data_IF_525888469057
#
_entry.id   IF_525888469057
#
_cell.length_a   1.000
_cell.length_b   1.000
_cell.length_c   1.000
_cell.angle_alpha   90.00
_cell.angle_beta   90.00
_cell.angle_gamma   90.00
#
_symmetry.space_group_name_H-M   'P 1'
#
loop_
_entity.id
_entity.type
_entity.pdbx_description
1 polymer ?
#
# COMPACT_ATOMS: atom_id res chain seq x y z
N UNK A 1 -19.01 6.84 39.96
CA UNK A 1 -18.61 7.64 38.58
C UNK A 1 -20.03 7.46 38.17
N UNK A 2 -21.03 8.17 37.68
CA UNK A 2 -22.18 7.81 36.84
C UNK A 2 -21.68 7.09 35.43
N UNK A 3 -22.41 6.57 35.05
CA UNK A 3 -22.02 5.78 33.43
C UNK A 3 -22.03 6.99 32.27
N UNK A 4 -22.47 8.17 32.78
CA UNK A 4 -22.54 9.24 31.75
C UNK A 4 -21.68 9.80 32.16
N UNK A 5 -20.43 10.45 32.98
CA UNK A 5 -19.46 11.07 33.48
C UNK A 5 -18.34 10.36 33.43
N UNK A 6 -18.32 8.56 32.85
CA UNK A 6 -17.31 8.16 32.55
C UNK A 6 -17.74 7.93 31.22
N UNK A 7 -18.31 7.99 30.32
CA UNK A 7 -18.18 8.27 28.76
C UNK A 7 -18.08 9.89 28.83
N UNK A 8 -18.24 10.57 29.22
CA UNK A 8 -17.89 11.94 29.02
C UNK A 8 -16.26 11.91 29.25
N UNK A 9 -15.63 11.50 30.05
CA UNK A 9 -14.27 11.42 30.10
C UNK A 9 -13.78 10.69 29.05
N UNK A 10 -14.27 9.89 28.57
CA UNK A 10 -13.52 9.05 27.92
C UNK A 10 -13.79 9.82 25.94
N UNK A 11 -14.82 10.15 25.75
CA UNK A 11 -14.96 11.40 25.03
C UNK A 11 -13.81 12.70 24.92
N UNK A 12 -13.58 13.28 26.21
CA UNK A 12 -12.68 14.82 26.46
C UNK A 12 -11.21 13.73 26.03
N UNK A 13 -10.54 12.62 26.38
CA UNK A 13 -9.85 11.88 26.18
C UNK A 13 -9.55 11.22 25.18
N UNK A 14 -10.28 11.23 24.07
CA UNK A 14 -10.45 11.16 22.32
C UNK A 14 -10.13 12.21 21.62
N UNK A 15 -10.91 13.39 22.44
CA UNK A 15 -10.34 14.57 22.21
C UNK A 15 -9.34 15.50 22.41
N UNK A 16 -8.68 14.86 23.30
CA UNK A 16 -6.93 15.08 23.57
C UNK A 16 -6.31 14.69 22.61
N UNK A 17 -6.85 13.44 22.22
CA UNK A 17 -5.75 12.44 21.39
C UNK A 17 -5.37 13.21 20.13
N UNK A 18 -6.67 14.03 19.90
CA UNK A 18 -6.55 14.87 18.05
C UNK A 18 -5.67 16.13 18.39
N UNK A 19 -5.74 16.60 19.64
CA UNK A 19 -4.86 17.87 19.27
C UNK A 19 -3.56 17.74 19.13
N UNK A 20 -2.70 17.14 19.32
CA UNK A 20 -1.14 17.45 18.65
C UNK A 20 -1.42 17.47 17.25
N UNK A 21 -1.98 16.27 16.54
CA UNK A 21 -2.92 15.87 14.99
C UNK A 21 -3.08 16.83 14.65
N UNK A 22 -4.07 17.73 15.02
CA UNK A 22 -4.40 19.23 14.64
C UNK A 22 -3.45 20.12 14.25
N UNK A 23 -2.66 20.08 15.78
CA UNK A 23 -1.28 21.14 15.52
C UNK A 23 -0.46 20.77 14.62
N UNK A 24 0.34 19.41 14.41
CA UNK A 24 0.56 19.54 13.52
C UNK A 24 0.28 19.61 11.87
N UNK A 25 -1.17 19.19 11.95
CA UNK A 25 -2.01 19.94 10.58
C UNK A 25 -1.30 20.71 10.15
N UNK A 26 -2.29 21.75 11.38
CA UNK A 26 -1.90 23.20 11.01
C UNK A 26 -0.42 23.79 10.60
N UNK A 27 0.83 23.45 11.14
CA UNK A 27 2.28 23.58 11.10
C UNK A 27 2.10 23.93 9.51
N UNK A 28 1.88 22.22 8.92
CA UNK A 28 2.09 21.69 7.47
C UNK A 28 1.33 23.05 6.78
N UNK A 29 0.40 23.44 6.83
CA UNK A 29 -0.38 24.41 6.14
C UNK A 29 0.03 25.52 5.77
N UNK A 30 0.89 26.02 7.20
CA UNK A 30 1.49 27.17 7.13
C UNK A 30 3.28 27.03 6.08
N UNK A 31 3.41 25.69 6.20
CA UNK A 31 4.97 25.72 5.24
C UNK A 31 4.82 25.34 4.11
N UNK A 32 3.56 25.51 3.46
CA UNK A 32 3.26 25.31 1.68
C UNK A 32 3.21 26.78 1.16
N UNK A 33 4.05 26.72 0.21
CA UNK A 33 4.22 27.98 -0.77
C UNK A 33 3.00 28.46 -1.23
N UNK A 34 2.59 29.48 -0.92
CA UNK A 34 1.18 30.19 -1.48
C UNK A 34 -0.61 30.43 -1.19
N UNK A 35 -0.30 29.76 0.31
CA UNK A 35 -1.61 30.34 1.07
C UNK A 35 -1.77 31.11 1.83
N UNK A 36 -1.79 32.74 1.56
CA UNK A 36 -1.93 33.69 2.71
C UNK A 36 -2.95 33.98 3.29
N UNK A 37 -3.19 33.33 4.42
CA UNK A 37 -4.37 33.27 5.22
C UNK A 37 -4.73 34.68 5.99
N UNK A 38 -5.26 35.79 5.16
CA UNK A 38 -5.98 36.89 5.95
C UNK A 38 -6.26 36.64 7.41
N UNK A 39 -5.85 36.81 8.58
CA UNK A 39 -6.20 36.60 9.85
C UNK A 39 -6.92 38.15 10.39
N UNK A 40 -8.31 38.28 9.97
CA UNK A 40 -8.96 39.84 10.49
C UNK A 40 -9.01 39.19 12.00
N UNK A 41 -8.43 40.37 12.84
CA UNK A 41 -8.37 40.68 14.17
C UNK A 41 -9.92 40.41 14.71
N UNK A 42 -10.15 39.79 15.98
CA UNK A 42 -11.05 40.55 17.19
C UNK A 42 -11.79 39.03 17.74
N UNK A 43 -11.51 39.01 18.99
CA UNK A 43 -11.60 38.37 20.20
C UNK A 43 -13.15 38.54 20.48
N UNK A 44 -13.62 37.40 20.80
CA UNK A 44 -14.38 36.86 21.98
C UNK A 44 -15.00 35.52 22.33
N UNK A 45 -14.55 35.19 23.61
CA UNK A 45 -14.70 33.53 24.12
C UNK A 45 -15.84 33.05 23.57
N UNK A 46 -15.65 32.03 22.58
CA UNK A 46 -15.93 30.29 22.59
C UNK A 46 -14.76 29.85 22.56
N UNK A 47 -14.89 28.58 22.79
CA UNK A 47 -13.51 27.42 22.64
C UNK A 47 -13.10 27.27 21.72
N UNK A 48 -11.62 27.66 21.48
CA UNK A 48 -10.61 28.02 20.45
C UNK A 48 -10.76 26.50 19.62
N UNK A 49 -10.95 25.13 20.28
CA UNK A 49 -11.12 23.68 19.99
C UNK A 49 -12.14 23.52 19.48
N UNK A 50 -13.05 24.01 19.12
CA UNK A 50 -14.10 23.95 18.13
C UNK A 50 -14.51 24.47 16.89
N UNK A 51 -13.71 25.48 16.59
CA UNK A 51 -13.20 26.44 15.63
C UNK A 51 -12.34 25.84 14.76
N UNK A 52 -11.35 25.33 15.26
CA UNK A 52 -10.80 23.85 14.27
C UNK A 52 -11.07 23.27 13.71
N UNK A 53 -12.17 22.26 13.91
CA UNK A 53 -12.65 21.18 14.15
C UNK A 53 -13.81 21.59 12.95
N UNK A 54 -14.20 22.65 12.38
CA UNK A 54 -15.05 23.36 11.51
C UNK A 54 -14.54 23.75 10.14
N UNK A 55 -13.33 24.22 10.32
CA UNK A 55 -12.54 25.05 8.69
C UNK A 55 -11.20 23.81 9.06
N UNK A 56 -11.19 22.63 8.98
CA UNK A 56 -10.08 21.99 8.34
C UNK A 56 -10.23 22.05 6.87
N UNK A 57 -9.64 23.00 6.05
CA UNK A 57 -9.69 23.46 4.85
C UNK A 57 -9.42 22.65 4.62
N UNK A 58 -10.44 21.89 3.32
CA UNK A 58 -10.80 21.35 2.36
C UNK A 58 -9.80 21.79 1.59
N UNK A 59 -8.84 21.04 0.94
CA UNK A 59 -8.30 21.76 -0.23
C UNK A 59 -9.30 21.97 -1.56
N UNK A 60 -9.13 23.06 -2.54
CA UNK A 60 -10.11 23.79 -3.24
C UNK A 60 -10.70 22.60 -4.36
N UNK A 61 -9.82 21.28 -4.31
CA UNK A 61 -10.50 20.16 -5.04
C UNK A 61 -10.95 18.92 -4.10
N UNK A 62 -10.87 19.03 -2.57
CA UNK A 62 -11.45 18.11 -1.70
C UNK A 62 -13.04 17.64 -1.59
N UNK A 63 -13.36 16.70 -1.55
CA UNK A 63 -15.24 16.52 -1.61
C UNK A 63 -15.34 16.96 0.47
N UNK A 64 -16.40 17.65 -0.07
CA UNK A 64 -17.16 17.71 1.01
C UNK A 64 -18.75 17.51 1.39
N UNK A 65 -19.25 17.87 2.03
CA UNK A 65 -20.55 17.61 2.66
C UNK A 65 -21.44 17.70 1.38
N UNK A 66 -21.87 18.80 0.68
CA UNK A 66 -22.37 18.65 0.04
C UNK A 66 -22.57 18.03 -1.13
N UNK A 67 -20.96 17.47 -1.80
CA UNK A 67 -20.98 16.17 -2.97
C UNK A 67 -21.11 14.86 -2.41
N UNK A 68 -20.88 14.82 -1.09
CA UNK A 68 -21.15 13.04 -0.57
C UNK A 68 -22.78 13.09 -0.52
N UNK A 69 -23.48 14.31 -0.57
CA UNK A 69 -24.73 14.05 -0.10
C UNK A 69 -25.57 13.52 -1.53
N UNK A 70 -25.00 13.16 -3.06
CA UNK A 70 -25.35 13.00 -3.63
C UNK A 70 -24.34 11.86 -4.75
N UNK A 71 -24.04 11.03 -3.61
CA UNK A 71 -23.04 10.23 -4.13
C UNK A 71 -24.37 8.98 -4.81
N UNK A 72 -24.10 7.91 -5.95
CA UNK A 72 -25.32 7.50 -6.51
C UNK A 72 -24.57 5.90 -6.17
N UNK A 73 -25.12 4.75 -6.38
CA UNK A 73 -24.58 3.42 -7.14
C UNK A 73 -23.87 2.86 -5.33
N UNK A 74 -24.48 2.89 -4.95
CA UNK A 74 -23.67 2.58 -3.11
C UNK A 74 -23.85 1.12 -3.13
N UNK A 75 -22.60 0.57 -3.19
CA UNK A 75 -22.85 -0.89 -3.02
C UNK A 75 -21.94 -1.23 -2.17
N UNK A 76 -22.27 -2.42 -0.83
CA UNK A 76 -21.45 -2.58 0.46
C UNK A 76 -20.13 -3.77 -0.25
N UNK A 77 -19.11 -2.88 0.28
CA UNK A 77 -17.57 -3.13 -0.20
C UNK A 77 -17.52 -4.48 1.18
N UNK A 78 -17.57 -3.61 3.05
CA UNK A 78 -16.86 -4.58 3.59
C UNK A 78 -17.46 -4.18 4.87
N UNK A 79 -17.52 -4.67 5.99
CA UNK A 79 -17.26 -3.87 7.07
C UNK A 79 -16.72 -4.86 8.75
N UNK A 80 -16.14 -4.04 9.31
CA UNK A 80 -14.80 -4.16 10.17
C UNK A 80 -16.10 -4.31 11.63
N UNK A 81 -15.31 -4.04 12.53
CA UNK A 81 -15.84 -3.89 14.58
C UNK A 81 -16.32 -2.21 14.62
N UNK A 82 -15.69 -1.40 13.54
CA UNK A 82 -15.85 -0.21 13.95
C UNK A 82 -16.50 0.29 12.32
N UNK A 83 -16.21 0.48 11.31
CA UNK A 83 -16.10 0.35 10.03
C UNK A 83 -16.95 0.12 9.17
N UNK A 84 -18.34 0.66 8.53
CA UNK A 84 -18.33 0.08 7.32
C UNK A 84 -17.62 0.63 5.82
N UNK A 85 -17.64 0.25 4.99
CA UNK A 85 -17.31 0.59 3.71
C UNK A 85 -18.15 0.52 2.22
N UNK A 86 -18.47 1.09 1.92
CA UNK A 86 -19.49 0.82 0.85
C UNK A 86 -18.50 2.00 -0.59
N UNK A 87 -19.03 1.51 -1.82
CA UNK A 87 -18.38 1.44 -2.50
C UNK A 87 -19.77 2.66 -2.87
N UNK A 88 -19.02 4.21 -3.73
CA UNK A 88 -19.74 5.34 -4.38
C UNK A 88 -19.50 5.77 -5.36
N UNK A 89 -20.23 6.50 -6.51
CA UNK A 89 -19.87 7.19 -7.12
C UNK A 89 -20.17 8.79 -7.18
N UNK A 90 -19.53 9.70 -7.08
CA UNK A 90 -19.54 10.88 -7.23
C UNK A 90 -19.82 11.85 -8.02
N UNK A 91 -20.49 13.04 -8.34
CA UNK A 91 -21.21 13.73 -9.48
C UNK A 91 -20.42 14.04 -10.66
N UNK A 92 -19.12 13.53 -10.65
CA UNK A 92 -18.38 13.88 -11.42
C UNK A 92 -18.05 12.14 -12.50
N UNK A 93 -18.98 11.38 -11.66
CA UNK A 93 -18.49 9.97 -12.44
C UNK A 93 -16.89 8.88 -11.63
N UNK A 94 -16.54 9.77 -10.36
CA UNK A 94 -15.57 9.54 -9.77
C UNK A 94 -15.75 8.16 -8.93
N UNK A 95 -15.44 6.87 -9.01
CA UNK A 95 -15.50 5.99 -8.35
C UNK A 95 -15.03 6.31 -6.88
N UNK A 96 -15.17 5.96 -5.68
CA UNK A 96 -14.85 6.00 -4.25
C UNK A 96 -15.15 5.18 -3.17
N UNK A 97 -14.64 4.86 -2.80
CA UNK A 97 -14.53 3.94 -0.94
C UNK A 97 -14.89 5.48 0.30
N UNK A 98 -16.49 4.70 0.22
CA UNK A 98 -17.11 5.38 1.39
C UNK A 98 -17.06 4.88 2.76
N UNK A 99 -16.19 5.34 3.68
CA UNK A 99 -15.82 4.86 4.90
C UNK A 99 -16.75 5.68 5.97
N UNK A 100 -17.52 4.78 6.76
CA UNK A 100 -18.05 5.34 7.82
C UNK A 100 -18.53 4.43 8.83
N UNK A 101 -19.06 5.22 9.96
CA UNK A 101 -19.21 3.93 11.35
C UNK A 101 -20.19 2.97 11.11
N UNK A 102 -19.46 1.64 11.51
CA UNK A 102 -20.63 0.65 11.39
C UNK A 102 -21.74 0.56 12.72
N UNK A 103 -22.94 0.96 12.03
CA UNK A 103 -23.69 0.79 13.35
C UNK A 103 -24.19 -0.42 13.94
N UNK A 104 -23.76 -1.56 13.41
CA UNK A 104 -24.50 -3.06 13.57
C UNK A 104 -22.65 -3.72 13.82
N UNK A 105 -21.62 -2.94 14.21
CA UNK A 105 -20.24 -3.28 15.04
C UNK A 105 -20.23 -3.62 16.35
N UNK A 106 -19.49 -3.64 16.37
CA UNK A 106 -18.88 -4.45 17.69
C UNK A 106 -18.73 -3.28 18.72
N UNK A 107 -17.84 -2.65 18.54
CA UNK A 107 -17.64 -0.99 19.19
C UNK A 107 -18.33 -0.54 20.07
N UNK A 108 -19.53 0.10 18.54
CA UNK A 108 -20.79 0.40 19.25
C UNK A 108 -21.67 -0.13 19.78
N UNK A 109 -21.69 -1.27 19.89
CA UNK A 109 -22.53 -2.60 20.85
C UNK A 109 -22.01 -2.83 22.16
N UNK A 110 -20.77 -2.31 22.22
CA UNK A 110 -19.75 -2.77 23.66
C UNK A 110 -20.27 -1.82 24.46
N UNK A 111 -20.15 -1.06 23.53
CA UNK A 111 -19.78 0.79 24.06
C UNK A 111 -21.47 0.86 24.36
N UNK A 112 -22.47 0.54 24.26
CA UNK A 112 -24.55 0.72 23.81
C UNK A 112 -24.43 0.60 25.07
N UNK A 113 -23.73 -1.16 25.36
CA UNK A 113 -24.40 -2.17 26.60
C UNK A 113 -23.55 -1.77 28.15
N UNK A 114 -22.63 -0.57 27.62
CA UNK A 114 -21.71 -0.37 28.63
C UNK A 114 -22.03 0.80 29.66
N UNK A 115 -22.26 2.29 28.65
CA UNK A 115 -23.11 3.11 28.91
C UNK A 115 -24.21 4.00 28.96
N UNK A 116 -25.40 3.10 28.04
CA UNK A 116 -26.63 3.29 27.76
C UNK A 116 -26.96 4.36 27.06
N UNK A 117 -25.95 4.76 26.28
CA UNK A 117 -26.49 6.24 25.43
C UNK A 117 -25.60 5.90 24.06
N UNK A 118 -26.50 5.77 23.07
CA UNK A 118 -26.34 5.39 22.00
C UNK A 118 -25.76 6.90 21.08
N UNK A 119 -26.41 7.94 21.60
CA UNK A 119 -26.15 9.06 20.71
C UNK A 119 -24.28 9.11 21.15
N UNK A 120 -23.94 9.36 22.20
CA UNK A 120 -22.96 9.28 23.03
C UNK A 120 -21.60 8.31 22.26
N UNK A 121 -21.96 7.16 22.23
CA UNK A 121 -21.11 5.98 21.98
C UNK A 121 -20.95 6.06 20.40
N UNK A 122 -22.19 6.63 19.67
CA UNK A 122 -21.76 7.30 18.08
C UNK A 122 -21.09 7.66 17.72
N UNK A 123 -20.55 9.15 18.79
CA UNK A 123 -20.00 10.19 18.83
C UNK A 123 -18.73 9.41 19.37
N UNK A 124 -18.24 8.65 20.64
CA UNK A 124 -17.00 7.85 20.87
C UNK A 124 -16.32 7.36 19.51
N UNK A 125 -17.01 6.44 19.49
CA UNK A 125 -16.73 5.59 18.07
C UNK A 125 -16.50 6.12 16.65
N UNK A 126 -16.91 7.26 16.59
CA UNK A 126 -16.70 8.29 15.44
C UNK A 126 -15.06 8.78 15.34
N UNK A 127 -14.36 8.96 16.84
CA UNK A 127 -13.29 9.42 16.82
C UNK A 127 -11.98 8.18 15.98
N UNK A 128 -12.56 7.21 15.82
CA UNK A 128 -11.69 6.16 15.17
C UNK A 128 -11.48 6.73 13.98
N UNK A 129 -12.62 7.19 13.30
CA UNK A 129 -12.86 7.39 11.84
C UNK A 129 -12.31 8.92 11.84
N UNK A 130 -12.61 10.00 12.48
CA UNK A 130 -12.04 11.29 12.72
C UNK A 130 -10.01 11.27 12.40
N UNK A 131 -9.65 10.67 13.73
CA UNK A 131 -8.06 10.37 13.62
C UNK A 131 -7.61 9.78 12.50
N UNK A 132 -8.43 8.53 12.03
CA UNK A 132 -7.87 8.10 10.33
C UNK A 132 -8.21 9.19 9.97
N UNK A 133 -9.01 9.98 9.51
CA UNK A 133 -8.85 11.54 8.25
C UNK A 133 -8.01 12.17 8.75
N UNK A 134 -7.63 12.37 9.94
CA UNK A 134 -6.46 13.88 10.26
C UNK A 134 -5.50 13.14 9.72
N UNK A 135 -4.88 11.55 10.38
CA UNK A 135 -3.85 10.84 10.06
C UNK A 135 -3.87 10.76 8.07
N UNK A 136 -4.54 10.52 7.52
CA UNK A 136 -4.16 10.51 6.13
C UNK A 136 -4.56 11.48 5.57
N UNK A 137 -5.08 12.62 6.02
CA UNK A 137 -4.73 14.13 5.92
C UNK A 137 -2.93 14.82 6.09
N UNK A 138 -2.61 14.27 7.38
CA UNK A 138 -0.88 14.56 7.52
C UNK A 138 -0.23 13.55 6.15
N UNK A 139 -0.17 12.43 7.09
CA UNK A 139 0.74 11.40 6.09
C UNK A 139 0.22 11.18 4.48
N UNK A 140 0.98 11.74 3.76
CA UNK A 140 0.45 11.66 2.26
C UNK A 140 1.91 11.10 1.76
N UNK A 141 1.53 9.40 1.20
CA UNK A 141 2.60 9.30 0.63
C UNK A 141 1.87 8.14 0.00
N UNK A 142 2.37 7.75 -1.46
CA UNK A 142 1.76 7.08 -3.03
C UNK A 142 1.33 5.87 -2.50
N UNK A 143 1.62 4.69 -1.54
CA UNK A 143 1.51 4.16 -0.77
C UNK A 143 0.73 4.04 0.88
N UNK A 144 0.04 5.27 0.44
CA UNK A 144 -1.08 5.50 1.83
C UNK A 144 -1.84 5.71 1.19
N UNK A 145 -3.57 5.20 1.00
CA UNK A 145 -4.47 5.47 0.27
C UNK A 145 -4.96 6.92 0.32
N UNK A 146 -5.49 6.96 -1.03
CA UNK A 146 -5.44 8.77 -1.35
C UNK A 146 -6.84 9.40 -0.39
N UNK A 147 -6.79 9.41 0.65
CA UNK A 147 -8.18 10.58 1.27
C UNK A 147 -8.94 11.71 -0.11
N UNK A 148 -10.00 11.17 -0.83
CA UNK A 148 -10.69 12.20 -1.63
C UNK A 148 -11.12 13.99 -0.73
N UNK A 149 -12.10 13.50 0.22
CA UNK A 149 -12.69 14.32 0.96
C UNK A 149 -13.24 13.52 2.24
N UNK A 150 -13.84 14.36 3.00
CA UNK A 150 -14.78 13.74 3.78
C UNK A 150 -15.68 15.01 4.62
N UNK A 151 -16.80 14.15 5.12
CA UNK A 151 -18.20 14.79 5.51
C UNK A 151 -17.82 15.28 7.18
N UNK A 152 -18.20 15.75 7.81
CA UNK A 152 -18.30 16.09 9.40
C UNK A 152 -20.01 16.77 9.49
N UNK A 153 -21.03 16.41 9.75
CA UNK A 153 -22.22 16.55 9.98
C UNK A 153 -22.44 17.50 11.49
N UNK A 154 -22.24 18.38 11.70
CA UNK A 154 -22.32 18.87 13.07
C UNK A 154 -23.65 18.87 13.84
N UNK A 155 -23.84 18.62 14.93
CA UNK A 155 -24.91 18.08 15.38
C UNK A 155 -25.94 16.94 15.16
N UNK A 156 -25.31 15.91 14.58
CA UNK A 156 -25.79 14.67 14.37
C UNK A 156 -24.71 13.39 14.92
N UNK A 157 -25.25 12.57 15.58
CA UNK A 157 -23.94 11.61 15.83
C UNK A 157 -23.84 10.80 14.70
N UNK A 158 -24.52 10.42 13.83
CA UNK A 158 -24.37 9.65 12.36
C UNK A 158 -23.15 10.48 11.20
N UNK A 159 -22.80 11.44 11.87
CA UNK A 159 -22.46 12.39 10.69
C UNK A 159 -21.06 12.02 10.11
N UNK A 160 -20.15 11.49 10.65
CA UNK A 160 -18.64 11.42 9.61
C UNK A 160 -18.61 10.76 8.86
N UNK A 161 -18.29 10.82 7.69
CA UNK A 161 -17.86 9.85 6.28
C UNK A 161 -16.74 9.99 5.89
N UNK A 162 -15.84 9.24 5.20
CA UNK A 162 -14.57 9.46 4.34
C UNK A 162 -14.55 8.92 3.19
N UNK A 163 -14.63 10.03 2.03
CA UNK A 163 -14.17 9.31 0.76
C UNK A 163 -12.65 8.81 0.01
N UNK A 164 -12.18 7.93 0.07
CA UNK A 164 -11.02 7.68 -0.09
C UNK A 164 -10.97 7.12 -1.33
N UNK A 165 -10.23 6.73 -2.36
CA UNK A 165 -9.66 5.98 -3.46
C UNK A 165 -10.29 4.94 -3.24
N UNK A 166 -10.75 4.12 -4.37
CA UNK A 166 -11.45 2.68 -4.35
C UNK A 166 -10.39 1.89 -4.71
N UNK A 167 -9.54 1.02 -4.13
CA UNK A 167 -8.96 0.03 -4.45
C UNK A 167 -9.39 -1.69 -3.94
N UNK A 168 -9.01 -2.41 -4.54
CA UNK A 168 -9.43 -3.95 -4.75
C UNK A 168 -8.73 -4.59 -3.29
N UNK A 169 -8.95 -5.13 -2.92
CA UNK A 169 -8.79 -5.97 -1.50
C UNK A 169 -7.33 -6.84 -1.60
N UNK A 170 -6.53 -6.61 -0.75
CA UNK A 170 -5.03 -7.60 -0.84
C UNK A 170 -5.60 -9.55 -0.96
N UNK A 171 -5.27 -9.78 -1.77
CA UNK A 171 -5.45 -11.37 -1.74
C UNK A 171 -4.16 -12.07 -1.91
N UNK A 172 -3.76 -12.71 -1.08
CA UNK A 172 -2.34 -13.21 -0.48
C UNK A 172 -2.77 -14.19 -2.13
N UNK A 173 -3.33 -15.00 -1.90
CA UNK A 173 -3.38 -16.26 -3.01
C UNK A 173 -3.00 -15.95 -4.79
N UNK A 174 -3.71 -14.54 -4.94
CA UNK A 174 -3.57 -14.10 -6.05
C UNK A 174 -1.92 -13.26 -6.42
N UNK A 175 -2.28 -12.67 -5.41
CA UNK A 175 -0.45 -12.42 -5.36
C UNK A 175 0.73 -13.28 -5.46
N UNK A 176 0.20 -14.66 -5.11
CA UNK A 176 1.49 -15.75 -5.06
C UNK A 176 1.02 -16.02 -6.29
N UNK A 177 0.46 -16.02 -7.11
CA UNK A 177 0.42 -16.92 -8.76
C UNK A 177 0.27 -15.57 -9.41
N UNK A 178 1.11 -14.40 -9.13
CA UNK A 178 1.21 -13.20 -10.00
C UNK A 178 2.59 -13.55 -10.44
N UNK A 179 3.32 -13.17 -11.38
CA UNK A 179 4.34 -12.61 -12.12
C UNK A 179 5.50 -12.13 -10.82
N UNK A 180 6.52 -12.30 -10.64
CA UNK A 180 8.13 -12.50 -9.73
C UNK A 180 8.11 -10.55 -9.80
N UNK A 181 7.93 -9.63 -10.36
CA UNK A 181 8.09 -8.66 -10.78
C UNK A 181 6.94 -8.04 -10.26
N UNK A 182 5.33 -8.41 -9.77
CA UNK A 182 4.24 -7.85 -9.57
C UNK A 182 4.31 -7.98 -8.06
N UNK A 183 5.17 -9.45 -7.71
CA UNK A 183 5.23 -9.42 -6.43
C UNK A 183 6.36 -8.76 -5.23
N UNK A 184 6.92 -8.16 -6.09
CA UNK A 184 8.18 -7.36 -5.91
C UNK A 184 7.95 -5.73 -5.80
N UNK A 185 6.70 -5.39 -6.64
CA UNK A 185 6.87 -4.35 -6.67
C UNK A 185 5.71 -4.08 -5.45
N UNK A 186 4.85 -4.83 -5.02
CA UNK A 186 4.49 -4.94 -3.73
C UNK A 186 5.32 -4.66 -2.56
N UNK A 187 5.74 -5.83 -2.48
CA UNK A 187 7.17 -5.23 -0.96
C UNK A 187 7.68 -4.09 -1.43
N UNK A 188 8.04 -3.56 -2.82
CA UNK A 188 9.35 -2.54 -2.84
C UNK A 188 7.81 -1.17 -2.49
N UNK A 189 7.10 -1.28 -2.77
CA UNK A 189 5.96 0.03 -1.94
C UNK A 189 5.48 0.00 -0.82
N UNK A 190 5.79 -1.15 0.26
CA UNK A 190 5.80 -1.63 1.30
C UNK A 190 6.82 -0.77 2.00
N UNK A 191 7.75 -1.46 2.05
CA UNK A 191 9.39 -0.79 2.31
C UNK A 191 9.33 0.89 2.10
N UNK A 192 9.53 1.48 1.20
CA UNK A 192 8.76 2.51 0.70
C UNK A 192 8.03 3.38 1.80
N UNK A 193 7.21 2.41 1.82
CA UNK A 193 6.23 3.47 2.78
C UNK A 193 6.72 3.26 4.30
N UNK A 194 7.40 2.21 4.70
CA UNK A 194 8.07 2.10 5.75
C UNK A 194 8.70 3.00 6.01
N UNK A 195 9.75 3.43 5.21
CA UNK A 195 10.84 4.16 5.08
C UNK A 195 9.76 5.82 5.43
N UNK A 196 8.92 5.69 4.81
CA UNK A 196 8.30 7.18 5.23
C UNK A 196 7.62 7.02 6.73
N UNK A 197 7.50 5.96 7.04
CA UNK A 197 6.69 6.08 8.42
C UNK A 197 7.87 6.30 9.23
N UNK A 198 8.79 5.84 9.29
CA UNK A 198 9.81 6.16 10.08
C UNK A 198 10.66 7.53 10.48
N UNK A 199 10.25 8.32 9.40
CA UNK A 199 10.72 9.76 9.26
C UNK A 199 9.73 10.44 9.00
N UNK A 200 8.11 10.24 9.65
CA UNK A 200 7.19 10.85 8.89
C UNK A 200 7.08 12.31 9.66
N UNK A 201 6.41 13.37 9.03
CA UNK A 201 6.00 14.25 9.69
C UNK A 201 5.70 14.24 11.22
N UNK A 202 5.15 13.40 11.91
CA UNK A 202 4.38 13.24 13.14
C UNK A 202 5.97 12.46 14.18
N UNK A 203 6.67 11.96 13.14
CA UNK A 203 8.22 11.22 14.07
C UNK A 203 7.78 9.63 13.45
N UNK A 204 8.41 8.68 14.63
CA UNK A 204 8.48 7.40 13.78
C UNK A 204 6.90 7.04 14.16
N UNK A 205 6.36 6.38 13.10
CA UNK A 205 4.69 5.77 13.29
C UNK A 205 5.05 4.39 13.33
N UNK A 206 4.27 3.90 14.24
CA UNK A 206 3.89 2.15 14.15
C UNK A 206 2.46 2.12 13.86
N UNK A 207 2.74 1.10 13.14
CA UNK A 207 1.14 0.19 12.84
C UNK A 207 0.88 -1.04 13.61
N UNK A 208 -0.16 -0.38 14.93
CA UNK A 208 -0.59 -1.51 15.53
C UNK A 208 -1.48 -2.83 15.20
N UNK A 209 -1.75 -2.37 14.24
CA UNK A 209 -2.99 -3.79 13.60
C UNK A 209 -1.90 -3.71 12.18
N UNK A 210 -0.78 -3.75 11.97
CA UNK A 210 -0.06 -4.70 10.91
C UNK A 210 -0.54 -5.74 10.51
N UNK A 211 -1.80 -5.75 9.24
CA UNK A 211 -1.80 -7.47 8.81
C UNK A 211 -2.19 -7.08 7.54
N UNK A 212 -2.51 -7.81 6.03
CA UNK A 212 -2.06 -7.66 5.08
C UNK A 212 -3.62 -6.99 4.74
N UNK A 213 -5.09 -7.32 5.51
CA UNK A 213 -6.04 -7.00 5.18
C UNK A 213 -6.13 -5.29 5.37
N UNK A 214 -5.39 -5.00 6.00
CA UNK A 214 -5.16 -3.27 6.14
C UNK A 214 -4.27 -2.76 4.88
N UNK A 215 -4.00 -3.64 3.88
CA UNK A 215 -4.08 -2.49 2.43
C UNK A 215 -4.71 -3.88 1.19
N UNK A 216 -4.85 -2.63 0.50
CA UNK A 216 -5.78 -3.04 -1.10
C UNK A 216 -4.67 -2.61 -1.73
N UNK A 217 -4.74 -2.98 -2.83
CA UNK A 217 -3.82 -2.32 -4.54
C UNK A 217 -4.94 -1.89 -5.35
N UNK A 218 -4.43 -0.60 -5.79
CA UNK A 218 -4.65 0.39 -6.34
C UNK A 218 -3.96 0.59 -7.96
N UNK A 219 -4.53 0.28 -8.86
CA UNK A 219 -3.69 -0.02 -9.92
C UNK A 219 -1.98 -0.31 -10.20
N UNK A 220 -2.19 -2.22 -9.05
CA UNK A 220 -1.17 -2.28 -8.71
C UNK A 220 0.18 -2.39 -7.70
N UNK A 221 -0.24 -1.08 -7.12
CA UNK A 221 0.27 -0.36 -6.31
C UNK A 221 -0.42 -0.93 -4.94
N UNK A 222 0.88 -1.07 -3.84
CA UNK A 222 0.31 -1.43 -2.55
C UNK A 222 0.14 -0.22 -1.27
N UNK A 223 -1.58 -0.19 -1.22
CA UNK A 223 -1.93 1.27 -0.32
C UNK A 223 -2.38 0.98 1.04
N UNK A 224 -1.80 1.18 2.13
CA UNK A 224 -2.13 1.38 3.28
C UNK A 224 -3.69 2.13 3.91
N UNK A 225 -5.18 1.44 4.40
CA UNK A 225 -6.53 1.83 3.90
C UNK A 225 -6.94 2.29 5.43
N UNK A 226 -5.84 2.12 6.91
CA UNK A 226 -6.48 1.83 8.10
C UNK A 226 -5.40 2.20 8.49
N UNK A 227 -5.74 3.97 9.52
CA UNK A 227 -4.68 4.43 10.26
C UNK A 227 -5.12 4.59 11.81
N UNK A 228 -6.33 3.74 11.91
CA UNK A 228 -7.23 4.44 13.34
C UNK A 228 -6.22 4.07 14.48
N UNK A 229 -5.79 3.14 14.37
CA UNK A 229 -4.62 2.12 15.09
C UNK A 229 -3.10 2.42 15.49
N UNK A 230 -2.76 3.99 14.40
CA UNK A 230 -1.38 3.84 14.16
C UNK A 230 -1.19 4.92 15.74
N UNK A 231 0.08 4.85 16.33
CA UNK A 231 1.06 5.91 16.92
C UNK A 231 1.90 6.26 16.53
N UNK A 232 2.37 7.02 17.35
CA UNK A 232 3.62 7.98 16.57
C UNK A 232 4.68 7.84 18.32
N UNK A 233 3.91 7.68 19.10
CA UNK A 233 4.34 7.10 20.41
C UNK A 233 6.00 6.18 20.25
N UNK A 234 7.32 6.35 20.81
CA UNK A 234 8.14 5.31 20.78
C UNK A 234 7.85 5.01 22.88
N UNK A 235 7.88 3.97 23.11
CA UNK A 235 7.95 3.57 24.37
C UNK A 235 8.49 3.81 25.22
N UNK A 236 8.70 4.47 26.53
CA UNK A 236 9.52 4.51 27.54
C UNK A 236 10.21 3.29 28.07
N UNK A 237 11.31 3.42 28.32
CA UNK A 237 12.45 2.45 29.09
C UNK A 237 13.28 3.07 30.19
N UNK A 238 13.52 1.92 30.98
CA UNK A 238 14.79 2.21 32.38
C UNK A 238 15.60 1.27 31.94
N UNK A 239 15.34 -0.10 31.04
CA UNK A 239 16.55 -1.08 30.72
C UNK A 239 16.23 -1.40 29.63
N UNK A 240 17.16 -2.35 28.82
CA UNK A 240 17.27 -2.57 27.44
C UNK A 240 15.94 -3.84 27.38
N UNK A 241 15.38 -4.35 28.33
CA UNK A 241 14.65 -5.57 28.55
C UNK A 241 13.21 -4.59 28.73
N UNK A 242 12.44 -3.47 28.57
CA UNK A 242 11.16 -2.45 28.18
C UNK A 242 11.32 -2.31 26.80
N UNK A 243 12.06 -2.62 26.16
CA UNK A 243 12.30 -2.58 24.77
C UNK A 243 12.49 -4.00 24.02
N UNK A 244 11.85 -4.57 24.77
CA UNK A 244 11.20 -6.01 23.78
C UNK A 244 10.07 -6.06 22.73
N UNK A 245 10.93 -6.74 21.59
CA UNK A 245 9.67 -6.76 20.12
C UNK A 245 8.99 -8.10 20.24
N UNK A 246 8.09 -8.54 20.91
CA UNK A 246 7.36 -10.10 20.95
C UNK A 246 7.02 -10.83 19.72
N UNK A 247 7.50 -11.52 19.02
CA UNK A 247 6.80 -12.32 18.10
C UNK A 247 6.40 -13.52 17.98
N UNK A 248 5.13 -14.54 17.26
CA UNK A 248 5.18 -15.56 17.55
C UNK A 248 5.89 -16.75 17.34
N UNK A 249 7.44 -16.05 16.94
CA UNK A 249 8.20 -17.09 16.68
C UNK A 249 9.90 -16.60 17.29
N UNK A 250 9.92 -15.28 17.55
CA UNK A 250 11.17 -14.37 17.90
C UNK A 250 10.67 -13.17 18.29
N UNK A 251 11.98 -13.13 19.66
CA UNK A 251 11.92 -11.74 20.30
C UNK A 251 12.92 -11.38 19.65
N UNK A 252 13.22 -9.93 19.46
CA UNK A 252 14.22 -8.97 19.67
C UNK A 252 14.42 -8.13 20.88
N UNK A 253 15.46 -7.94 21.20
CA UNK A 253 15.45 -6.38 22.14
C UNK A 253 16.49 -5.48 22.02
N UNK A 254 16.20 -4.14 22.01
CA UNK A 254 16.82 -3.01 21.67
C UNK A 254 17.33 -2.66 22.62
N UNK A 255 18.12 -1.54 22.27
CA UNK A 255 18.56 -0.89 23.81
C UNK A 255 18.15 0.22 23.70
N UNK A 256 18.25 0.28 25.15
CA UNK A 256 17.02 1.55 25.86
C UNK A 256 18.39 3.20 25.53
N UNK A 257 17.34 4.26 25.09
CA UNK A 257 18.28 5.04 24.81
C UNK A 257 18.59 5.91 25.94
N UNK A 258 19.78 6.91 26.36
CA UNK A 258 19.69 7.50 27.27
C UNK A 258 18.80 8.28 27.80
N UNK A 259 18.02 9.02 26.96
CA UNK A 259 16.47 9.97 27.04
C UNK A 259 15.38 8.97 27.55
N UNK A 260 16.01 7.64 28.08
CA UNK A 260 14.78 6.89 28.79
C UNK A 260 13.64 6.51 27.90
N UNK A 261 14.23 6.48 26.23
CA UNK A 261 13.03 5.78 25.23
C UNK A 261 13.72 5.05 24.20
N UNK A 262 12.56 3.82 23.89
CA UNK A 262 12.89 2.30 22.72
C UNK A 262 12.93 2.87 21.40
N UNK A 263 14.17 4.18 21.20
CA UNK A 263 14.75 4.90 19.54
C UNK A 263 14.52 3.54 18.96
N UNK A 264 13.23 3.75 17.89
CA UNK A 264 13.62 3.39 16.44
C UNK A 264 12.48 1.88 16.63
N UNK A 265 11.83 1.50 17.71
CA UNK A 265 11.46 0.13 18.14
C UNK A 265 10.16 0.12 16.97
N UNK A 266 9.53 1.32 16.93
CA UNK A 266 8.41 1.48 15.96
C UNK A 266 8.56 1.00 14.46
N UNK A 267 10.12 1.62 14.06
CA UNK A 267 10.38 0.98 12.45
C UNK A 267 10.65 -0.42 12.67
N UNK A 268 11.33 -1.02 13.43
CA UNK A 268 11.29 -2.14 13.61
C UNK A 268 10.34 -3.14 13.62
N UNK A 269 9.32 -3.03 14.37
CA UNK A 269 7.95 -3.63 14.54
C UNK A 269 7.48 -3.61 13.58
N UNK A 270 7.16 -2.36 12.48
CA UNK A 270 6.75 -2.40 11.14
C UNK A 270 7.43 -3.62 10.22
N UNK A 271 9.19 -3.27 10.22
CA UNK A 271 9.80 -3.68 9.00
C UNK A 271 9.61 -5.37 9.57
N UNK A 272 9.79 -5.74 10.95
CA UNK A 272 9.46 -7.19 10.92
C UNK A 272 8.35 -7.99 10.84
N UNK A 273 7.11 -7.11 10.93
CA UNK A 273 5.81 -7.86 10.63
C UNK A 273 5.72 -7.72 8.77
N UNK A 274 6.49 -6.66 8.45
CA UNK A 274 6.45 -6.40 6.48
C UNK A 274 7.11 -8.08 6.07
N UNK A 275 7.84 -8.21 6.60
CA UNK A 275 9.24 -9.36 7.03
C UNK A 275 7.80 -10.56 6.75
N UNK A 276 7.31 -10.77 8.23
CA UNK A 276 6.21 -12.49 8.31
C UNK A 276 5.81 -12.31 7.29
N UNK A 277 4.61 -11.12 6.95
CA UNK A 277 3.52 -10.76 6.33
C UNK A 277 3.77 -11.13 4.63
N UNK A 278 4.58 -10.63 4.50
CA UNK A 278 4.64 -10.33 2.80
C UNK A 278 6.30 -10.97 2.43
N UNK A 279 7.41 -10.07 3.19
CA UNK A 279 8.45 -10.80 2.23
C UNK A 279 9.01 -12.06 2.57
N UNK A 280 8.37 -13.45 3.59
CA UNK A 280 8.73 -14.36 3.33
C UNK A 280 7.55 -15.15 2.43
N UNK A 281 6.72 -14.57 1.89
CA UNK A 281 5.83 -15.27 0.94
C UNK A 281 6.38 -14.83 -0.69
N UNK A 282 6.45 -13.58 -0.72
CA UNK A 282 6.78 -12.79 -2.05
C UNK A 282 7.49 -12.40 -2.67
N UNK A 283 9.08 -12.85 -2.17
CA UNK A 283 10.29 -12.74 -2.40
C UNK A 283 10.63 -13.46 -3.29
N UNK A 284 11.28 -14.91 -2.02
CA UNK A 284 11.97 -16.04 -2.43
C UNK A 284 11.33 -16.90 -3.77
N UNK A 285 10.50 -17.07 -3.83
CA UNK A 285 10.04 -17.70 -5.29
C UNK A 285 9.71 -17.48 -6.36
N UNK A 286 10.55 -17.85 -7.54
CA UNK A 286 10.79 -17.21 -8.86
C UNK A 286 11.54 -16.08 -8.80
N UNK A 287 12.53 -15.32 -7.78
CA UNK A 287 13.43 -14.43 -8.11
C UNK A 287 14.06 -15.17 -9.47
N UNK A 288 14.65 -14.12 -10.33
CA UNK A 288 15.80 -14.27 -11.19
C UNK A 288 16.91 -14.76 -10.56
N UNK A 289 17.54 -16.11 -11.02
CA UNK A 289 18.63 -16.49 -10.21
C UNK A 289 19.88 -15.90 -9.79
N UNK A 290 20.18 -15.50 -11.06
CA UNK A 290 21.40 -14.07 -10.76
C UNK A 290 21.12 -13.21 -9.51
N UNK A 291 19.85 -12.56 -9.44
CA UNK A 291 19.09 -11.67 -8.29
C UNK A 291 19.06 -12.53 -6.83
N UNK A 292 19.02 -13.53 -6.95
CA UNK A 292 18.86 -14.43 -6.21
C UNK A 292 19.80 -13.99 -4.20
N UNK A 293 20.73 -14.11 -4.49
CA UNK A 293 21.92 -13.30 -3.51
C UNK A 293 21.16 -12.42 -2.81
N UNK A 294 20.78 -11.18 -3.29
CA UNK A 294 20.57 -10.10 -2.94
C UNK A 294 19.17 -10.00 -2.20
N UNK A 295 17.66 -10.82 -2.82
CA UNK A 295 16.70 -11.40 -2.31
C UNK A 295 17.61 -12.02 -1.18
N UNK A 296 18.05 -12.94 -0.91
CA UNK A 296 18.12 -13.95 0.41
C UNK A 296 19.01 -13.05 1.46
N UNK A 297 20.17 -11.80 1.05
CA UNK A 297 20.58 -10.62 1.79
C UNK A 297 19.13 -9.91 2.37
N UNK A 298 18.07 -9.71 1.98
CA UNK A 298 17.25 -9.11 2.01
C UNK A 298 16.39 -9.47 2.73
N UNK A 299 16.28 -11.23 3.05
CA UNK A 299 15.43 -11.59 3.47
C UNK A 299 16.13 -12.25 4.96
N UNK A 300 17.21 -12.67 5.05
CA UNK A 300 18.23 -12.55 6.11
C UNK A 300 18.15 -11.44 7.14
N UNK A 301 18.27 -10.36 6.68
CA UNK A 301 18.80 -8.89 7.27
C UNK A 301 17.67 -8.58 8.36
N UNK A 302 16.30 -8.51 7.38
CA UNK A 302 15.04 -8.34 7.84
C UNK A 302 14.10 -9.15 8.61
N UNK A 303 14.60 -10.28 8.55
CA UNK A 303 14.67 -11.79 9.21
C UNK A 303 15.09 -12.36 10.75
N UNK A 304 16.36 -11.19 10.68
CA UNK A 304 17.00 -11.26 12.24
C UNK A 304 17.03 -10.12 12.65
N UNK A 305 16.15 -8.84 12.05
CA UNK A 305 16.83 -6.90 12.16
C UNK A 305 17.87 -6.64 11.94
N UNK A 306 18.54 -7.39 11.47
CA UNK A 306 20.13 -6.35 11.81
C UNK A 306 20.42 -5.49 11.24
N UNK A 307 19.39 -4.90 10.17
CA UNK A 307 19.31 -3.72 9.93
C UNK A 307 17.85 -2.72 9.68
N UNK A 308 17.92 -1.56 9.66
CA UNK A 308 16.98 -0.92 9.67
C UNK A 308 16.43 -0.72 8.48
N UNK A 309 15.37 -0.05 8.42
CA UNK A 309 14.28 0.02 7.84
C UNK A 309 15.30 1.11 6.18
N UNK A 310 16.01 2.11 6.36
CA UNK A 310 16.58 2.49 5.47
C UNK A 310 17.41 1.63 4.60
N UNK A 311 18.53 0.84 5.52
CA UNK A 311 19.37 -0.26 4.71
C UNK A 311 18.33 -1.19 4.14
N UNK A 312 17.38 -1.39 4.34
CA UNK A 312 16.28 -2.33 3.89
C UNK A 312 15.96 -1.84 2.53
N UNK A 313 15.58 -0.28 2.47
CA UNK A 313 14.99 0.28 1.23
C UNK A 313 16.07 0.08 0.25
N UNK A 314 17.63 0.98 0.54
CA UNK A 314 18.61 0.85 -0.27
C UNK A 314 18.62 -0.20 -1.50
N UNK A 315 18.87 -1.68 -0.43
CA UNK A 315 18.99 -3.03 -1.13
C UNK A 315 17.75 -3.48 -1.81
N UNK A 316 16.57 -3.17 -1.62
CA UNK A 316 15.42 -2.81 -2.25
C UNK A 316 15.10 -2.08 -3.76
N UNK A 317 15.48 -1.07 -3.57
CA UNK A 317 16.46 -0.02 -4.80
C UNK A 317 17.44 -0.71 -5.95
N UNK A 318 17.89 -1.06 -4.84
CA UNK A 318 19.32 -2.14 -5.64
C UNK A 318 18.85 -3.02 -6.71
N UNK A 319 18.13 -3.52 -6.04
CA UNK A 319 17.57 -5.01 -7.11
C UNK A 319 16.68 -4.48 -8.02
N UNK A 320 15.92 -3.41 -7.47
CA UNK A 320 15.40 -2.76 -8.60
C UNK A 320 15.80 -1.93 -9.71
N UNK A 321 17.03 -1.56 -8.94
CA UNK A 321 17.88 -0.79 -10.63
C UNK A 321 18.74 -1.88 -11.65
N UNK A 322 19.17 -2.83 -10.87
CA UNK A 322 19.56 -3.84 -11.78
C UNK A 322 18.47 -5.16 -12.66
N UNK A 323 17.39 -5.10 -12.01
CA UNK A 323 16.55 -6.12 -12.72
C UNK A 323 15.55 -4.85 -13.62
N UNK A 324 16.04 -3.47 -14.08
CA UNK A 324 15.30 -2.69 -14.67
C UNK A 324 16.47 -2.40 -15.76
N UNK A 325 17.51 -2.29 -15.71
CA UNK A 325 18.41 -1.68 -16.23
C UNK A 325 19.36 -3.05 -16.72
N UNK A 326 19.05 -4.57 -16.62
CA UNK A 326 19.62 -5.91 -17.55
C UNK A 326 20.54 -5.77 -17.03
N UNK A 327 21.38 -5.18 -15.92
CA UNK A 327 22.96 -5.15 -15.44
C UNK A 327 23.04 -6.77 -15.54
N UNK A 328 21.69 -7.30 -14.54
CA UNK A 328 21.84 -8.43 -13.88
C UNK A 328 21.82 -9.68 -15.06
N UNK A 329 21.45 -9.35 -16.43
CA UNK A 329 21.75 -10.30 -17.35
C UNK A 329 23.26 -10.27 -18.15
N UNK A 330 24.25 -9.67 -18.01
CA UNK A 330 25.34 -9.42 -18.83
C UNK A 330 26.33 -10.23 -19.07
N UNK A 331 26.59 -11.41 -17.92
CA UNK A 331 26.93 -12.76 -18.17
C UNK A 331 26.05 -13.71 -19.02
N UNK A 332 24.79 -13.29 -19.69
CA UNK A 332 24.28 -14.26 -20.56
C UNK A 332 24.90 -14.54 -21.77
N UNK A 333 24.79 -15.76 -22.07
CA UNK A 333 25.41 -16.91 -23.73
C UNK A 333 24.84 -15.84 -24.48
N UNK A 334 26.01 -14.65 -24.92
CA UNK A 334 25.55 -14.13 -26.44
C UNK A 334 24.97 -14.73 -27.66
N UNK A 335 25.44 -15.93 -27.83
CA UNK A 335 25.19 -17.01 -28.90
C UNK A 335 23.71 -17.21 -28.79
N UNK A 336 22.93 -17.39 -27.66
CA UNK A 336 21.48 -18.07 -28.23
C UNK A 336 20.09 -17.13 -28.32
N UNK A 337 20.50 -15.88 -28.93
CA UNK A 337 19.78 -15.60 -29.86
C UNK A 337 19.93 -15.78 -31.30
N UNK A 338 21.17 -16.19 -31.59
CA UNK A 338 21.54 -16.86 -33.04
C UNK A 338 20.90 -17.76 -33.40
N UNK A 339 20.11 -19.22 -32.42
CA UNK A 339 18.98 -19.94 -32.54
C UNK A 339 17.68 -19.56 -33.06
N UNK A 340 17.33 -17.78 -33.26
CA UNK A 340 16.48 -17.82 -33.76
C UNK A 340 16.33 -16.91 -34.63
N UNK A 341 15.38 -16.68 -36.19
CA UNK A 341 15.35 -16.35 -36.83
C UNK A 341 14.17 -14.70 -36.86
N UNK A 342 14.72 -13.88 -36.78
CA UNK A 342 13.62 -12.51 -36.41
C UNK A 342 12.80 -12.02 -37.62
N UNK A 343 11.82 -12.11 -37.53
CA UNK A 343 10.77 -11.46 -38.24
C UNK A 343 9.94 -10.13 -37.73
N UNK A 344 10.09 -9.37 -38.48
CA UNK A 344 9.64 -7.55 -38.29
C UNK A 344 8.49 -7.27 -39.16
N UNK A 345 7.52 -6.32 -38.27
CA UNK A 345 6.48 -6.20 -38.32
C UNK A 345 5.44 -6.98 -38.53
N UNK A 346 5.82 -8.14 -38.10
CA UNK A 346 4.47 -9.12 -37.99
C UNK A 346 4.15 -9.85 -36.76
N UNK A 347 2.95 -10.29 -36.09
CA UNK A 347 2.57 -11.19 -34.97
C UNK A 347 2.33 -12.13 -35.60
N UNK A 348 2.56 -12.93 -34.53
CA UNK A 348 1.49 -14.41 -34.75
C UNK A 348 -0.35 -14.46 -34.06
N UNK A 349 -0.93 -14.79 -35.00
CA UNK A 349 -1.66 -15.82 -35.10
C UNK A 349 -2.33 -17.27 -35.26
N UNK A 350 -3.54 -17.36 -34.74
CA UNK A 350 -3.89 -18.96 -34.88
C UNK A 350 -2.66 -19.23 -33.96
N UNK A 351 -2.56 -21.18 -33.43
CA UNK A 351 -1.82 -21.98 -32.87
C UNK A 351 -2.56 -22.44 -31.57
N UNK A 352 -1.50 -23.33 -31.12
CA UNK A 352 -1.74 -23.88 -29.89
C UNK A 352 -0.87 -22.67 -28.72
N UNK A 353 -1.27 -21.97 -27.77
CA UNK A 353 -1.34 -20.89 -26.79
C UNK A 353 -0.50 -21.85 -25.33
N UNK A 354 0.63 -22.70 -25.04
CA UNK A 354 0.77 -23.14 -23.89
C UNK A 354 0.85 -21.98 -22.44
N UNK A 355 0.57 -22.35 -21.56
CA UNK A 355 0.64 -22.16 -20.06
C UNK A 355 2.05 -22.23 -19.21
N UNK A 356 2.65 -21.03 -19.19
CA UNK A 356 3.43 -21.36 -18.30
C UNK A 356 3.53 -20.72 -16.26
N UNK A 357 4.15 -21.08 -16.51
CA UNK A 357 3.81 -20.26 -14.39
C UNK A 357 4.03 -19.02 -14.47
N UNK A 358 3.45 -18.03 -13.33
CA UNK A 358 3.50 -16.91 -12.94
C UNK A 358 3.30 -15.77 -14.48
N UNK A 359 2.34 -16.06 -15.15
CA UNK A 359 2.03 -15.57 -16.44
C UNK A 359 1.22 -14.25 -16.36
N UNK A 360 1.88 -13.44 -16.92
CA UNK A 360 0.65 -12.33 -17.42
C UNK A 360 -0.57 -12.51 -17.84
N UNK A 361 -0.94 -13.31 -18.41
CA UNK A 361 -2.41 -13.91 -19.12
C UNK A 361 -2.09 -15.57 -18.40
N UNK A 362 -4.19 -15.63 -17.87
CA UNK A 362 -4.14 -16.80 -17.40
C UNK A 362 -4.44 -17.82 -18.57
N UNK A 363 -4.45 -17.46 -19.85
CA UNK A 363 -4.92 -18.44 -20.79
C UNK A 363 -3.60 -18.88 -22.12
N UNK A 364 -2.58 -17.81 -21.72
CA UNK A 364 -1.27 -17.90 -22.93
C UNK A 364 0.38 -17.85 -21.64
N UNK A 365 1.43 -18.38 -22.16
CA UNK A 365 2.43 -17.48 -21.64
C UNK A 365 2.96 -16.65 -22.28
N UNK A 366 2.84 -15.39 -21.13
CA UNK A 366 3.04 -14.22 -21.57
C UNK A 366 4.04 -14.17 -20.04
N UNK A 367 5.05 -13.32 -20.67
CA UNK A 367 6.48 -13.27 -19.39
C UNK A 367 6.97 -11.94 -19.83
N UNK A 368 7.49 -11.07 -18.59
CA UNK A 368 8.37 -9.78 -18.88
C UNK A 368 9.43 -10.20 -19.17
N UNK A 369 10.03 -9.72 -20.01
CA UNK A 369 11.40 -9.84 -20.60
C UNK A 369 12.22 -8.41 -20.48
N UNK A 370 13.58 -7.96 -20.36
CA UNK A 370 14.46 -6.93 -20.58
C UNK A 370 14.55 -7.07 -21.60
N UNK A 371 15.19 -7.97 -22.75
CA UNK A 371 15.45 -8.29 -24.04
C UNK A 371 15.42 -9.36 -25.10
N UNK A 372 15.50 -9.74 -26.33
CA UNK A 372 15.19 -10.73 -26.58
C UNK A 372 16.23 -11.69 -26.60
N UNK A 373 17.01 -11.25 -25.78
CA UNK A 373 18.69 -12.25 -25.52
C UNK A 373 17.60 -13.21 -24.66
N UNK A 374 16.93 -12.21 -23.36
CA UNK A 374 16.32 -13.00 -22.44
C UNK A 374 15.18 -14.05 -22.87
N UNK A 375 14.56 -12.91 -23.73
CA UNK A 375 13.21 -14.34 -24.33
C UNK A 375 13.39 -15.42 -24.81
N UNK A 376 14.86 -15.26 -25.62
CA UNK A 376 15.32 -16.62 -26.10
C UNK A 376 16.03 -17.61 -25.27
N UNK A 377 16.55 -17.45 -24.15
CA UNK A 377 16.91 -18.02 -22.99
C UNK A 377 15.54 -18.62 -22.72
N UNK A 378 14.97 -18.03 -22.18
CA UNK A 378 13.40 -18.54 -21.01
C UNK A 378 12.53 -19.50 -22.27
N UNK A 379 12.70 -18.77 -23.71
CA UNK A 379 12.02 -20.45 -25.07
C UNK A 379 12.77 -21.76 -25.00
N UNK A 380 14.14 -21.26 -24.75
CA UNK A 380 15.03 -22.17 -24.69
C UNK A 380 14.62 -23.44 -23.47
N UNK A 381 14.50 -22.87 -22.61
CA UNK A 381 14.31 -23.50 -21.55
C UNK A 381 12.68 -23.95 -21.13
N UNK A 382 12.13 -23.90 -21.92
CA UNK A 382 10.68 -24.14 -22.39
C UNK A 382 10.66 -25.35 -23.28
N UNK A 383 10.77 -26.85 -23.05
CA UNK A 383 10.39 -27.82 -24.07
C UNK A 383 9.57 -27.44 -25.23
N UNK A 384 8.05 -26.61 -25.01
CA UNK A 384 7.11 -26.73 -26.16
C UNK A 384 7.62 -25.09 -26.66
N UNK A 385 8.33 -24.45 -26.38
CA UNK A 385 8.59 -23.17 -27.02
C UNK A 385 9.22 -23.63 -28.50
N UNK A 386 8.58 -22.92 -29.51
CA UNK A 386 9.23 -23.04 -30.59
C UNK A 386 9.73 -21.58 -31.21
N UNK A 387 8.80 -20.59 -30.84
CA UNK A 387 9.05 -19.41 -31.13
C UNK A 387 8.45 -17.94 -29.66
N UNK A 388 8.53 -16.80 -29.67
CA UNK A 388 8.35 -15.96 -29.04
C UNK A 388 8.05 -14.78 -29.83
N UNK A 389 7.16 -13.80 -29.27
CA UNK A 389 6.85 -12.75 -30.04
C UNK A 389 6.71 -11.57 -29.02
N UNK A 390 8.04 -10.72 -29.48
CA UNK A 390 7.98 -9.23 -28.79
C UNK A 390 7.00 -8.02 -29.44
N UNK A 391 6.32 -7.44 -28.63
CA UNK A 391 5.63 -5.92 -28.78
C UNK A 391 5.79 -4.59 -28.24
N UNK A 392 4.87 -3.88 -28.22
CA UNK A 392 5.51 -2.51 -27.81
C UNK A 392 4.68 -2.38 -26.37
N UNK A 393 4.06 -3.90 -25.87
CA UNK A 393 3.62 -2.89 -24.18
C UNK A 393 4.84 -3.65 -23.27
N UNK A 394 4.81 -3.02 -22.91
CA UNK A 394 5.62 -3.11 -21.49
C UNK A 394 5.19 -3.17 -19.69
N UNK A 395 5.72 -3.84 -18.97
CA UNK A 395 5.69 -3.42 -17.53
C UNK A 395 6.26 -2.21 -16.70
N UNK A 396 5.23 -2.36 -15.50
CA UNK A 396 5.71 -1.04 -14.96
C UNK A 396 6.57 -0.55 -14.72
N UNK A 397 8.25 -1.84 -14.74
CA UNK A 397 9.73 -1.14 -14.71
C UNK A 397 9.76 -0.94 -16.15
N UNK A 398 8.88 -1.07 -17.33
CA UNK A 398 9.94 -0.76 -18.27
C UNK A 398 10.11 -2.02 -19.39
N UNK A 399 10.19 -3.05 -18.55
CA UNK A 399 10.49 -4.49 -19.48
C UNK A 399 9.44 -4.85 -20.98
N UNK A 400 9.84 -5.59 -21.23
CA UNK A 400 8.62 -5.75 -22.52
C UNK A 400 7.91 -7.06 -22.39
N UNK A 401 6.93 -6.82 -22.75
CA UNK A 401 6.01 -8.44 -22.59
C UNK A 401 6.27 -9.30 -23.80
N UNK A 402 7.26 -10.52 -23.39
CA UNK A 402 6.86 -11.64 -24.28
C UNK A 402 6.18 -12.94 -24.44
N UNK A 403 5.42 -13.18 -25.28
CA UNK A 403 4.33 -13.98 -25.93
C UNK A 403 5.08 -15.51 -26.39
N UNK A 404 4.98 -16.09 -25.65
CA UNK A 404 5.67 -17.78 -26.25
C UNK A 404 4.63 -18.55 -26.77
N UNK A 405 4.95 -19.37 -27.67
CA UNK A 405 3.99 -20.41 -28.32
C UNK A 405 5.05 -21.33 -28.96
N UNK A 406 4.12 -22.41 -28.58
CA UNK A 406 4.59 -23.45 -29.64
C UNK A 406 4.07 -23.92 -30.68
N UNK A 407 3.64 -22.93 -31.58
CA UNK A 407 3.28 -22.92 -32.96
C UNK A 407 2.10 -21.74 -33.52
N UNK A 408 2.13 -21.59 -34.44
CA UNK A 408 1.14 -20.53 -34.89
C UNK A 408 0.37 -21.42 -36.83
N UNK A 409 -0.99 -20.41 -37.07
CA UNK A 409 -1.34 -20.88 -38.09
C UNK A 409 -0.59 -19.60 -39.05
N UNK A 410 -1.00 -18.30 -38.93
CA UNK A 410 -0.63 -17.61 -39.34
C UNK A 410 0.27 -16.46 -39.05
N UNK A 411 1.20 -15.79 -39.91
CA UNK A 411 1.38 -14.08 -39.38
C UNK A 411 0.51 -12.59 -40.27
N UNK A 412 0.40 -12.26 -39.26
CA UNK A 412 -0.51 -11.09 -39.29
C UNK A 412 0.17 -9.93 -39.14
N UNK A 413 0.33 -8.91 -40.22
CA UNK A 413 1.02 -7.43 -40.09
C UNK A 413 0.65 -6.74 -38.81
N UNK A 414 1.64 -6.44 -38.26
CA UNK A 414 2.09 -5.80 -37.49
C UNK A 414 3.19 -5.27 -36.88
N UNK A 415 3.23 -3.71 -37.36
CA UNK A 415 4.50 -2.61 -36.94
C UNK A 415 5.31 -2.95 -35.70
N UNK A 416 4.81 -3.25 -34.75
CA UNK A 416 5.24 -2.68 -33.40
C UNK A 416 5.66 -3.90 -33.26
N UNK A 417 5.70 -5.22 -33.54
CA UNK A 417 6.10 -6.68 -33.21
C UNK A 417 7.00 -7.00 -34.11
N UNK A 418 8.02 -8.01 -33.44
CA UNK A 418 8.86 -8.97 -33.95
C UNK A 418 8.71 -10.53 -33.45
N UNK A 419 8.51 -11.20 -34.68
CA UNK A 419 8.25 -13.10 -34.04
C UNK A 419 10.06 -13.58 -34.07
N UNK A 420 10.26 -14.12 -33.14
CA UNK A 420 11.74 -14.85 -33.16
C UNK A 420 11.00 -16.10 -33.31
N UNK A 421 11.62 -17.11 -34.20
CA UNK A 421 11.00 -18.38 -34.66
C UNK A 421 12.58 -19.07 -34.49
N UNK A 422 12.33 -20.06 -33.65
CA UNK A 422 13.89 -20.69 -33.13
C UNK A 422 14.46 -22.13 -34.79
N UNK A 423 15.00 -21.95 -35.01
CA UNK A 423 15.94 -22.55 -35.98
C UNK A 423 15.85 -24.12 -35.52
N UNK A 424 15.33 -25.11 -36.33
CA UNK A 424 14.93 -26.56 -36.61
C UNK A 424 16.79 -26.77 -36.63
N UNK A 425 17.35 -27.44 -36.21
CA UNK A 425 18.72 -27.93 -35.85
C UNK A 425 18.94 -29.19 -36.95
N UNK A 426 18.96 -29.07 -38.45
CA UNK A 426 18.86 -29.88 -39.43
C UNK A 426 20.10 -31.12 -39.20
#
# INVERSE_FOLDING_TARGET
MSRRDALLKELNERRKELLPLYAAFGKRLETQPGKETHRSSKSEEATDNDILLGEMLTDVDAIGCDQLRYVKNVDFLGAGYTKAVTRGVLPKGLPVALKSVNRQGSDLRRCVEDFKDVEGCHELVSYKLIKEIVLLQILRHPNIIKLQGHCQLKGQPAGVTAALEEGSPLQMIQLLQSPWEERFRVCLGLVRLLHYLSQSPLGSVVLLDFQPRQFVLVSGELKLTDLDDASTEEPACRTDADCELHFPLRNFTLPCSPRGVCQGLNERRNLYNAYRYFFTYLLPHQAPPTLRHLIDQIMNSTAELKSGVSDTMEAFEDVLHLYKSGLYLENLLPSIITDYTAMRGVRTSGGVDYRCWASYSQQACVLSVHSAQEAALICSSHPQCTCFTLGARVTWTGRLLASFRSGFSDLVPDVNSVVYLKKTQV
#
